data_IF_698524817063
#
_entry.id   IF_698524817063
#
_cell.length_a   1.000
_cell.length_b   1.000
_cell.length_c   1.000
_cell.angle_alpha   90.00
_cell.angle_beta   90.00
_cell.angle_gamma   90.00
#
_symmetry.space_group_name_H-M   'P 1'
#
loop_
_entity.id
_entity.type
_entity.pdbx_description
1 polymer ?
#
# COMPACT_ATOMS: atom_id res chain seq x y z
N UNK A 1 6.83 -19.50 -42.56
CA UNK A 1 5.90 -20.57 -41.82
C UNK A 1 6.80 -20.57 -40.27
N UNK A 2 6.53 -20.12 -39.44
CA UNK A 2 7.36 -20.22 -37.93
C UNK A 2 7.34 -21.18 -37.70
N UNK A 3 8.18 -21.85 -36.52
CA UNK A 3 7.94 -23.12 -36.45
C UNK A 3 7.50 -23.11 -34.56
N UNK A 4 6.62 -24.14 -34.48
CA UNK A 4 5.94 -23.43 -33.17
C UNK A 4 6.95 -23.77 -31.64
N UNK A 5 7.92 -24.67 -32.33
CA UNK A 5 9.09 -24.78 -30.90
C UNK A 5 9.90 -24.01 -30.66
N UNK A 6 10.24 -22.77 -31.78
CA UNK A 6 10.82 -21.56 -31.67
C UNK A 6 10.52 -20.86 -30.58
N UNK A 7 8.86 -20.32 -30.77
CA UNK A 7 7.83 -20.07 -30.05
C UNK A 7 7.93 -20.31 -28.58
N UNK A 8 7.66 -21.76 -28.57
CA UNK A 8 7.93 -22.16 -27.07
C UNK A 8 8.82 -21.94 -26.40
N UNK A 9 10.42 -22.29 -27.42
CA UNK A 9 12.01 -21.82 -26.29
C UNK A 9 11.79 -20.42 -25.86
N UNK A 10 11.19 -19.69 -26.44
CA UNK A 10 11.25 -17.92 -26.82
C UNK A 10 10.57 -17.88 -25.53
N UNK A 11 9.49 -18.12 -25.42
CA UNK A 11 8.38 -17.81 -23.90
C UNK A 11 9.16 -18.12 -23.06
N UNK A 12 9.38 -19.48 -22.64
CA UNK A 12 10.20 -20.52 -21.40
C UNK A 12 11.65 -19.69 -21.28
N UNK A 13 12.33 -19.01 -22.22
CA UNK A 13 12.85 -18.51 -22.10
C UNK A 13 13.22 -16.81 -21.37
N UNK A 14 12.36 -16.27 -21.61
CA UNK A 14 11.29 -15.17 -20.74
C UNK A 14 10.93 -15.41 -19.73
N UNK A 15 10.02 -16.20 -19.09
CA UNK A 15 9.65 -16.38 -17.79
C UNK A 15 10.69 -16.66 -16.93
N UNK A 16 12.16 -17.44 -17.55
CA UNK A 16 12.92 -17.32 -16.36
C UNK A 16 13.26 -16.00 -16.53
N UNK A 17 14.02 -15.57 -17.55
CA UNK A 17 14.75 -14.08 -17.56
C UNK A 17 13.90 -13.12 -16.47
N UNK A 18 12.44 -13.26 -16.64
CA UNK A 18 11.97 -12.04 -16.03
C UNK A 18 11.91 -12.45 -14.25
N UNK A 19 11.77 -13.64 -14.30
CA UNK A 19 11.94 -13.53 -12.70
C UNK A 19 13.59 -13.34 -11.87
N UNK A 20 14.39 -13.37 -12.48
CA UNK A 20 16.17 -12.84 -11.72
C UNK A 20 15.69 -11.76 -12.03
N UNK A 21 15.04 -10.69 -12.82
CA UNK A 21 14.92 -9.36 -12.72
C UNK A 21 13.99 -8.58 -11.45
N UNK A 22 13.25 -9.46 -11.45
CA UNK A 22 12.24 -9.24 -10.40
C UNK A 22 12.74 -9.66 -8.89
N UNK A 23 13.24 -10.38 -8.79
CA UNK A 23 14.42 -10.73 -7.49
C UNK A 23 14.91 -9.72 -7.19
N UNK A 24 15.86 -9.26 -7.89
CA UNK A 24 16.67 -7.95 -7.47
C UNK A 24 15.83 -6.70 -6.80
N UNK A 25 14.65 -6.73 -7.56
CA UNK A 25 13.57 -5.36 -7.35
C UNK A 25 12.89 -5.55 -5.83
N UNK A 26 12.40 -7.11 -5.57
CA UNK A 26 12.01 -7.35 -4.42
C UNK A 26 12.96 -6.89 -3.54
N UNK A 27 14.45 -7.80 -3.27
CA UNK A 27 15.32 -7.21 -2.34
C UNK A 27 15.54 -6.16 -2.06
N UNK A 28 15.64 -4.93 -3.26
CA UNK A 28 15.94 -3.52 -2.75
C UNK A 28 14.76 -2.64 -2.61
N UNK A 29 13.52 -3.52 -2.56
CA UNK A 29 12.00 -2.51 -1.89
C UNK A 29 12.39 -3.50 -0.25
N UNK A 30 12.83 -4.72 -0.08
CA UNK A 30 12.95 -5.31 1.15
C UNK A 30 13.85 -4.47 2.24
N UNK A 31 14.78 -3.92 1.35
CA UNK A 31 15.82 -2.97 2.27
C UNK A 31 15.51 -1.92 2.60
N UNK A 32 15.40 -1.18 1.32
CA UNK A 32 14.40 0.25 2.10
C UNK A 32 13.37 -0.11 3.17
N UNK A 33 12.46 -0.68 2.75
CA UNK A 33 11.76 -0.82 4.12
C UNK A 33 12.39 -1.29 5.73
N UNK A 34 13.25 -1.75 5.90
CA UNK A 34 14.44 -2.10 6.59
C UNK A 34 14.32 -0.91 7.31
N UNK A 35 15.38 -0.10 5.92
CA UNK A 35 16.30 1.58 6.82
C UNK A 35 14.88 2.16 7.15
N UNK A 36 13.71 2.06 6.50
CA UNK A 36 12.37 3.52 6.86
C UNK A 36 12.45 2.51 8.55
N UNK A 37 12.06 1.38 8.81
CA UNK A 37 11.73 1.13 10.19
C UNK A 37 12.66 1.53 10.82
N UNK A 38 14.15 1.27 10.49
CA UNK A 38 15.37 1.85 11.50
C UNK A 38 15.16 3.63 11.51
N UNK A 39 14.62 3.75 11.12
CA UNK A 39 14.34 5.50 11.02
C UNK A 39 13.06 5.97 11.69
N UNK A 40 12.29 5.00 11.31
CA UNK A 40 10.75 5.92 11.78
C UNK A 40 10.35 5.10 13.06
N UNK A 41 11.13 3.78 13.28
CA UNK A 41 11.03 3.19 14.99
C UNK A 41 9.92 2.35 14.68
N UNK A 42 9.55 1.59 15.80
CA UNK A 42 8.40 0.92 15.91
C UNK A 42 7.51 1.92 15.31
N UNK A 43 6.26 0.89 14.44
CA UNK A 43 5.39 1.48 14.30
C UNK A 43 4.50 0.85 14.85
N UNK A 44 2.67 1.38 15.41
CA UNK A 44 1.51 1.03 16.07
C UNK A 44 0.43 1.39 15.27
N UNK A 45 -0.08 0.39 15.63
CA UNK A 45 -1.33 -0.19 14.62
C UNK A 45 -2.76 0.44 15.83
N UNK A 46 -3.14 1.41 15.22
CA UNK A 46 -4.40 2.03 15.96
C UNK A 46 -5.71 2.53 15.30
N UNK A 47 -6.81 1.99 15.84
CA UNK A 47 -7.83 1.97 15.70
C UNK A 47 -8.40 3.19 16.27
N UNK A 48 -8.24 4.08 15.21
CA UNK A 48 -9.09 5.48 15.48
C UNK A 48 -11.01 5.37 15.47
N UNK A 49 -11.43 6.29 16.63
CA UNK A 49 -12.78 6.47 16.89
C UNK A 49 -12.93 7.92 16.90
N UNK A 50 -14.20 8.05 16.19
CA UNK A 50 -14.48 9.74 16.37
C UNK A 50 -15.19 8.98 17.98
N UNK A 51 -15.18 10.64 18.59
CA UNK A 51 -16.15 10.67 20.07
C UNK A 51 -17.34 10.59 19.46
N UNK A 52 -17.50 11.77 18.64
CA UNK A 52 -18.91 11.79 18.06
C UNK A 52 -19.74 10.51 17.70
N UNK A 53 -19.40 9.42 17.42
CA UNK A 53 -19.83 8.29 16.90
C UNK A 53 -20.34 8.29 15.20
N UNK A 54 -20.41 9.76 14.69
CA UNK A 54 -20.63 9.89 13.35
C UNK A 54 -19.63 8.89 12.03
N UNK A 55 -18.61 8.95 12.43
CA UNK A 55 -17.76 7.63 11.44
C UNK A 55 -18.07 6.72 12.33
N UNK A 56 -17.35 5.61 11.04
CA UNK A 56 -16.92 4.34 11.50
C UNK A 56 -15.63 4.17 11.71
N UNK A 57 -14.89 2.99 13.26
CA UNK A 57 -14.02 2.94 13.20
C UNK A 57 -12.78 2.59 12.23
N UNK A 58 -12.28 3.47 12.13
CA UNK A 58 -10.76 3.25 11.09
C UNK A 58 -9.17 2.50 11.46
N UNK A 59 -8.90 2.22 10.40
CA UNK A 59 -7.42 1.37 10.87
C UNK A 59 -6.16 2.52 9.95
N UNK A 60 -4.96 2.86 10.89
CA UNK A 60 -3.98 3.85 10.32
C UNK A 60 -2.85 3.21 11.67
N UNK A 61 -1.82 3.48 11.05
CA UNK A 61 -0.36 2.93 11.37
C UNK A 61 0.21 4.03 11.69
N UNK A 62 0.88 4.40 13.28
CA UNK A 62 1.58 5.89 13.60
C UNK A 62 2.58 5.33 13.95
N UNK A 63 4.39 6.29 13.75
CA UNK A 63 5.48 6.52 14.07
C UNK A 63 5.72 7.42 14.77
N UNK A 64 6.79 7.53 15.75
CA UNK A 64 7.36 8.37 16.49
C UNK A 64 8.22 9.37 15.35
N UNK A 65 8.46 9.13 14.57
CA UNK A 65 9.69 9.61 13.85
C UNK A 65 9.31 10.40 12.30
N UNK A 66 8.21 9.37 11.50
CA UNK A 66 7.63 9.63 10.25
C UNK A 66 6.17 9.59 10.03
N UNK A 67 5.71 9.96 9.16
CA UNK A 67 4.16 10.36 8.54
C UNK A 67 3.44 8.96 9.20
N UNK A 68 2.26 9.25 9.36
CA UNK A 68 0.96 8.18 9.51
C UNK A 68 0.99 7.58 8.37
N UNK A 69 0.64 6.39 8.50
CA UNK A 69 0.30 5.66 7.00
C UNK A 69 -0.87 4.74 7.01
N UNK A 70 -1.84 5.52 5.77
CA UNK A 70 -2.96 5.08 6.32
C UNK A 70 -3.30 3.61 5.16
N UNK A 71 -3.75 2.63 6.03
CA UNK A 71 -3.70 1.57 5.10
C UNK A 71 -4.45 1.55 4.10
N UNK A 72 -4.63 0.47 2.56
CA UNK A 72 -5.58 0.54 1.70
C UNK A 72 -6.43 -0.34 1.86
N UNK A 73 -7.77 0.45 1.74
CA UNK A 73 -8.59 -0.44 1.68
C UNK A 73 -10.10 0.20 2.25
N UNK A 74 -11.24 -0.41 2.34
CA UNK A 74 -12.61 0.25 3.04
C UNK A 74 -12.50 0.90 4.08
N UNK A 75 -11.58 0.09 5.31
CA UNK A 75 -11.44 0.46 6.63
C UNK A 75 -10.19 1.12 6.98
N UNK A 76 -9.79 2.25 6.07
CA UNK A 76 -9.16 3.00 5.99
C UNK A 76 -9.13 4.49 6.24
N UNK A 77 -8.70 5.45 7.55
CA UNK A 77 -9.26 6.35 7.94
C UNK A 77 -9.43 7.46 6.48
N UNK A 78 -8.33 7.20 5.94
CA UNK A 78 -8.65 8.67 3.80
C UNK A 78 -10.23 8.20 4.15
N UNK A 79 -10.70 7.08 3.29
CA UNK A 79 -11.90 5.95 3.24
C UNK A 79 -12.88 6.76 3.81
N UNK A 80 -12.91 6.56 5.22
CA UNK A 80 -14.11 6.84 6.37
C UNK A 80 -14.16 8.70 6.34
N UNK A 81 -13.52 8.99 6.59
CA UNK A 81 -13.82 10.23 6.89
C UNK A 81 -14.31 11.65 5.53
N UNK A 82 -13.51 10.81 4.29
CA UNK A 82 -13.66 11.39 3.02
C UNK A 82 -15.29 11.33 2.99
N UNK A 83 -16.49 10.89 3.85
CA UNK A 83 -17.54 10.45 2.83
C UNK A 83 -18.28 11.48 3.99
N UNK A 84 -17.39 12.20 4.63
CA UNK A 84 -18.52 13.40 5.23
C UNK A 84 -18.59 15.03 4.70
N UNK A 85 -17.99 15.08 3.69
CA UNK A 85 -17.52 16.64 3.11
C UNK A 85 -18.58 16.92 1.88
N UNK A 86 -19.54 16.25 1.66
CA UNK A 86 -20.85 16.05 0.73
C UNK A 86 -21.97 16.45 1.58
N UNK A 87 -22.34 17.29 2.16
CA UNK A 87 -23.32 17.98 2.89
C UNK A 87 -23.21 19.30 3.51
N UNK A 88 -23.15 20.67 2.60
CA UNK A 88 -23.16 21.89 3.30
C UNK A 88 -23.36 22.76 2.57
N UNK A 89 -23.60 22.69 0.60
CA UNK A 89 -24.08 24.34 0.41
C UNK A 89 -25.70 24.69 1.51
N UNK A 90 -25.51 25.42 1.94
CA UNK A 90 -26.46 26.54 2.08
C UNK A 90 -25.96 27.85 2.68
N UNK A 91 -26.48 28.40 1.47
CA UNK A 91 -26.51 30.07 1.27
C UNK A 91 -27.11 30.51 2.12
N UNK A 92 -26.54 31.63 3.28
CA UNK A 92 -27.43 32.41 3.74
C UNK A 92 -26.37 33.40 4.57
#
# INVERSE_FOLDING_TARGET
>A
MAHPSLLASLALAVSIFSSVATAGLVENISMLRTVLDSVCGQRFDVIWVDETRTNQPCLMSYSPFCDEVQYSGPTSCMMVMNITDEGGDDSR
#
